data_IF_886922313247
#
_entry.id   IF_886922313247
#
_cell.length_a   1.000
_cell.length_b   1.000
_cell.length_c   1.000
_cell.angle_alpha   90.00
_cell.angle_beta   90.00
_cell.angle_gamma   90.00
#
_symmetry.space_group_name_H-M   'P 1'
#
loop_
_entity.id
_entity.type
_entity.pdbx_description
1 polymer ?
#
# COMPACT_ATOMS: atom_id res chain seq x y z
N UNK A 1 -10.62 -5.94 10.59
CA UNK A 1 -9.46 -5.41 9.65
C UNK A 1 -10.39 -4.34 8.91
N UNK A 2 -11.20 -4.24 8.45
CA UNK A 2 -12.02 -3.33 7.33
C UNK A 2 -12.12 -2.00 8.02
N UNK A 3 -12.60 -1.35 9.22
CA UNK A 3 -12.43 -0.18 9.88
C UNK A 3 -11.00 0.27 10.10
N UNK A 4 -9.73 -0.20 10.69
CA UNK A 4 -8.37 0.09 10.71
C UNK A 4 -8.10 0.52 9.04
N UNK A 5 -8.43 -0.18 8.01
CA UNK A 5 -7.96 -0.02 6.38
C UNK A 5 -8.44 1.27 6.22
N UNK A 6 -9.97 1.66 6.19
CA UNK A 6 -10.46 2.70 6.17
C UNK A 6 -10.42 4.12 7.10
N UNK A 7 -10.30 4.07 7.98
CA UNK A 7 -9.72 4.86 8.74
C UNK A 7 -8.09 5.62 8.98
N UNK A 8 -7.22 5.23 8.50
CA UNK A 8 -5.71 5.45 7.98
C UNK A 8 -5.74 4.96 6.56
N UNK A 9 -6.60 4.70 5.61
CA UNK A 9 -6.49 5.31 4.12
C UNK A 9 -6.28 6.90 4.06
N UNK A 10 -5.40 7.30 3.01
CA UNK A 10 -5.72 8.70 2.84
C UNK A 10 -7.06 9.16 1.75
N UNK A 11 -7.40 9.98 2.37
CA UNK A 11 -8.66 10.06 1.32
C UNK A 11 -8.38 11.43 0.22
N UNK A 12 -8.62 11.32 -0.97
CA UNK A 12 -8.30 11.68 -2.39
C UNK A 12 -8.52 13.15 -2.32
N UNK A 13 -9.77 13.72 -2.14
CA UNK A 13 -10.56 15.11 -1.07
C UNK A 13 -9.63 16.05 -0.87
N UNK A 14 -9.24 15.12 0.13
CA UNK A 14 -8.60 16.00 1.74
C UNK A 14 -7.27 15.66 1.69
N UNK A 15 -6.46 14.78 1.05
CA UNK A 15 -4.96 14.53 1.08
C UNK A 15 -4.59 14.12 2.84
N UNK A 16 -5.55 13.48 3.31
CA UNK A 16 -5.85 13.34 5.01
C UNK A 16 -6.24 11.84 5.49
N UNK A 17 -5.84 10.72 6.35
CA UNK A 17 -6.62 10.17 6.75
C UNK A 17 -7.51 10.61 7.33
N UNK A 18 -8.84 9.79 7.71
CA UNK A 18 -9.28 10.23 8.73
C UNK A 18 -9.33 9.44 9.96
N UNK A 19 -8.30 9.10 10.41
CA UNK A 19 -7.62 8.94 11.75
C UNK A 19 -6.47 10.31 12.11
N UNK A 20 -5.63 10.95 10.91
CA UNK A 20 -5.57 11.96 11.11
C UNK A 20 -6.41 13.31 11.40
N UNK A 21 -7.63 13.48 10.11
CA UNK A 21 -8.07 14.32 10.58
C UNK A 21 -9.00 14.78 12.04
N UNK A 22 -9.04 13.21 12.61
CA UNK A 22 -9.88 13.46 13.90
C UNK A 22 -8.59 13.86 14.91
N UNK A 23 -6.97 13.30 15.13
CA UNK A 23 -6.18 13.04 16.14
C UNK A 23 -5.15 14.22 15.78
N UNK A 24 -4.56 14.69 14.24
CA UNK A 24 -3.72 15.52 13.76
C UNK A 24 -2.37 15.04 14.18
N UNK A 25 -2.41 13.18 13.82
CA UNK A 25 -0.99 12.62 13.72
C UNK A 25 -1.14 11.29 12.92
N UNK A 26 -0.47 10.52 12.20
CA UNK A 26 -0.71 9.84 11.66
C UNK A 26 0.09 8.29 12.19
N UNK A 27 -0.93 6.87 12.37
CA UNK A 27 0.19 6.30 13.21
C UNK A 27 1.27 5.18 12.10
N UNK A 28 2.12 5.39 12.89
CA UNK A 28 3.32 4.52 11.76
C UNK A 28 2.94 2.83 12.29
N UNK A 29 2.82 2.71 10.51
CA UNK A 29 2.31 1.12 9.93
C UNK A 29 3.44 0.37 9.84
N UNK A 30 4.60 0.41 10.07
CA UNK A 30 5.60 -0.06 9.98
C UNK A 30 6.32 -0.59 11.55
N UNK A 31 6.74 -1.71 11.53
CA UNK A 31 7.52 -2.12 12.97
C UNK A 31 8.19 -0.66 13.59
N UNK A 32 8.58 -0.71 14.64
CA UNK A 32 9.85 0.53 15.58
C UNK A 32 10.91 -0.12 15.31
N UNK A 33 12.07 0.45 15.50
CA UNK A 33 13.29 0.38 15.47
C UNK A 33 13.69 0.69 16.66
N UNK A 34 13.01 0.69 17.25
CA UNK A 34 13.28 1.24 19.39
C UNK A 34 12.93 0.31 19.77
N UNK A 35 14.17 -0.27 20.67
CA UNK A 35 13.84 -1.79 21.72
C UNK A 35 13.19 -1.07 22.71
N UNK A 36 12.23 -2.06 22.37
CA UNK A 36 10.95 -2.49 23.76
C UNK A 36 11.65 -3.09 25.11
N UNK A 37 12.08 -2.01 25.73
CA UNK A 37 13.16 -2.83 27.35
C UNK A 37 12.35 -3.48 27.97
N UNK A 38 11.48 -4.70 27.63
CA UNK A 38 10.55 -5.76 27.94
C UNK A 38 10.99 -7.02 27.41
N UNK A 39 11.07 -7.92 27.72
CA UNK A 39 11.64 -9.02 27.02
C UNK A 39 10.69 -9.98 26.16
N UNK A 40 9.46 -10.04 26.39
CA UNK A 40 8.21 -10.34 25.71
C UNK A 40 7.73 -9.54 24.63
N UNK A 41 7.90 -8.12 25.06
CA UNK A 41 7.60 -7.07 24.21
C UNK A 41 8.53 -7.21 22.79
N UNK A 42 9.66 -6.77 22.95
CA UNK A 42 11.24 -7.36 22.32
C UNK A 42 10.90 -8.42 21.67
N UNK A 43 10.35 -9.80 21.85
CA UNK A 43 10.19 -11.16 21.29
C UNK A 43 9.36 -10.67 20.07
N UNK A 44 8.41 -10.07 20.45
CA UNK A 44 7.23 -9.91 19.93
C UNK A 44 7.42 -9.15 18.48
N UNK A 45 8.20 -7.77 18.85
CA UNK A 45 8.74 -6.53 18.02
C UNK A 45 9.51 -7.43 16.90
N UNK A 46 10.60 -8.12 17.34
CA UNK A 46 11.15 -8.62 16.39
C UNK A 46 10.96 -9.82 15.78
N UNK A 47 10.25 -10.57 15.85
CA UNK A 47 8.71 -10.91 15.17
C UNK A 47 8.20 -10.19 14.15
N UNK A 48 7.44 -9.23 14.57
CA UNK A 48 6.81 -8.29 13.54
C UNK A 48 7.83 -7.88 12.93
N UNK A 49 9.08 -7.31 12.89
CA UNK A 49 10.32 -6.75 12.08
C UNK A 49 10.13 -8.06 11.00
N UNK A 50 10.56 -9.74 11.46
CA UNK A 50 10.81 -10.29 9.97
C UNK A 50 9.31 -10.50 9.14
N UNK A 51 8.45 -10.45 10.07
CA UNK A 51 7.14 -11.11 9.43
C UNK A 51 7.13 -9.89 8.50
N UNK A 52 7.37 -8.17 8.33
CA UNK A 52 7.64 -7.52 7.91
C UNK A 52 8.32 -7.27 6.47
N UNK A 53 9.39 -7.93 6.55
CA UNK A 53 10.14 -7.82 5.76
C UNK A 53 10.19 -9.21 4.69
N UNK A 54 9.73 -10.21 5.07
CA UNK A 54 8.47 -11.28 4.01
C UNK A 54 7.81 -10.82 3.23
N UNK A 55 6.61 -9.98 4.20
CA UNK A 55 5.45 -9.01 3.55
C UNK A 55 6.22 -8.51 2.27
N UNK A 56 6.99 -7.37 2.95
CA UNK A 56 7.30 -6.62 1.57
C UNK A 56 8.18 -6.99 0.73
N UNK A 57 8.88 -8.28 1.10
CA UNK A 57 9.66 -8.60 -0.22
C UNK A 57 8.94 -9.36 -1.09
N UNK A 58 7.82 -10.46 -0.38
CA UNK A 58 6.81 -10.91 -1.33
C UNK A 58 5.92 -10.04 -1.95
N UNK A 59 5.59 -8.95 -1.55
CA UNK A 59 4.69 -7.95 -2.25
C UNK A 59 5.86 -7.42 -3.19
N UNK A 60 6.92 -6.83 -2.99
CA UNK A 60 7.54 -6.53 -4.19
C UNK A 60 7.69 -7.44 -5.39
N UNK A 61 7.94 -8.73 -4.94
CA UNK A 61 8.27 -9.76 -6.14
C UNK A 61 6.78 -9.68 -6.73
N UNK A 62 5.71 -9.83 -6.35
CA UNK A 62 4.45 -9.69 -6.90
C UNK A 62 3.98 -8.97 -7.82
N UNK A 63 4.57 -7.69 -7.23
CA UNK A 63 4.67 -6.39 -8.71
C UNK A 63 5.58 -6.10 -9.53
N UNK A 64 6.13 -7.01 -9.05
CA UNK A 64 7.23 -6.71 -10.58
C UNK A 64 7.18 -8.01 -11.55
N UNK A 65 6.62 -9.39 -10.82
CA UNK A 65 5.71 -10.32 -11.80
C UNK A 65 4.93 -9.37 -12.84
N UNK A 66 4.07 -8.87 -11.75
CA UNK A 66 2.78 -8.28 -12.56
C UNK A 66 3.03 -6.86 -13.48
N UNK A 67 4.55 -6.16 -13.66
CA UNK A 67 4.75 -5.36 -14.54
C UNK A 67 5.32 -6.03 -15.49
N UNK A 68 6.19 -7.09 -15.04
CA UNK A 68 6.77 -7.92 -16.22
C UNK A 68 5.98 -8.66 -17.20
N UNK A 69 4.92 -9.45 -16.54
CA UNK A 69 3.86 -10.15 -17.42
C UNK A 69 2.59 -9.05 -18.24
N UNK A 70 2.78 -7.84 -17.88
CA UNK A 70 1.63 -6.94 -18.71
C UNK A 70 2.17 -7.39 -20.28
N UNK A 71 1.67 -7.77 -20.85
CA UNK A 71 1.85 -7.21 -22.47
C UNK A 71 2.01 -5.66 -22.47
N UNK A 72 2.70 -5.17 -23.00
CA UNK A 72 2.73 -3.68 -23.99
C UNK A 72 1.79 -3.40 -23.90
N UNK A 73 0.93 -2.23 -23.16
CA UNK A 73 -0.38 -2.05 -23.39
C UNK A 73 -0.12 -1.13 -24.99
N UNK A 74 -0.57 -1.98 -26.13
CA UNK A 74 -0.43 -1.50 -27.17
C UNK A 74 -1.04 0.33 -26.95
N UNK A 75 0.06 1.11 -27.45
CA UNK A 75 -1.07 2.54 -26.96
C UNK A 75 -1.62 2.87 -28.33
N UNK A 76 -3.19 2.71 -28.07
CA UNK A 76 -3.88 3.17 -28.44
C UNK A 76 -3.98 4.35 -29.39
N UNK A 77 -3.39 4.69 -30.23
CA UNK A 77 -3.26 5.98 -30.74
C UNK A 77 -4.81 6.48 -31.96
N UNK A 78 -5.11 7.18 -31.69
CA UNK A 78 -6.40 7.63 -32.63
C UNK A 78 -5.88 8.52 -33.33
N UNK A 79 -6.29 8.75 -34.54
CA UNK A 79 -6.26 10.05 -35.28
C UNK A 79 -7.95 10.76 -35.10
N UNK A 80 -8.02 11.90 -35.69
CA UNK A 80 -9.27 12.97 -35.48
C UNK A 80 -9.99 12.44 -36.44
N UNK A 81 -10.90 12.02 -36.41
CA UNK A 81 -12.29 11.74 -37.48
C UNK A 81 -11.73 9.86 -37.36
N UNK A 82 -10.91 9.51 -36.52
CA UNK A 82 -11.08 7.89 -36.24
C UNK A 82 -12.49 7.00 -35.95
N UNK A 83 -13.79 5.85 -35.98
CA UNK A 83 -14.64 5.47 -35.38
C UNK A 83 -13.76 4.55 -34.72
N UNK A 84 -14.11 4.78 -32.90
CA UNK A 84 -13.87 3.57 -32.49
C UNK A 84 -15.01 3.15 -31.68
N UNK A 85 -15.40 2.21 -31.26
CA UNK A 85 -16.11 1.26 -30.14
C UNK A 85 -15.53 1.38 -28.68
N UNK A 86 -16.47 2.03 -27.95
CA UNK A 86 -16.45 2.37 -26.29
C UNK A 86 -17.75 1.13 -26.32
N UNK A 87 -16.56 0.17 -25.07
CA UNK A 87 -16.83 -1.13 -24.16
C UNK A 87 -17.67 -0.52 -22.84
N UNK A 88 -18.78 -0.66 -22.68
CA UNK A 88 -19.53 -0.02 -21.44
C UNK A 88 -19.97 -0.60 -20.33
#
# INVERSE_FOLDING_TARGET
>A
MAQFAYNNAVHSSTGKSLFKALYGWEPALTPSNIPVNVLEAEDLANTMVKQWQEIASALRQSKDHMTQEKPAEIALSFEVGEEAWLDA
#
